data_IF_267422482325
#
_entry.id   IF_267422482325
#
_cell.length_a   1.000
_cell.length_b   1.000
_cell.length_c   1.000
_cell.angle_alpha   90.00
_cell.angle_beta   90.00
_cell.angle_gamma   90.00
#
_symmetry.space_group_name_H-M   'P 1'
#
loop_
_entity.id
_entity.type
_entity.pdbx_description
1 polymer ?
#
# COMPACT_ATOMS: atom_id res chain seq x y z
N UNK A 1 -46.95 35.69 3.90
CA UNK A 1 -45.16 36.33 4.63
C UNK A 1 -44.77 37.30 3.78
N UNK A 2 -44.59 38.59 4.70
CA UNK A 2 -43.61 40.05 3.95
C UNK A 2 -42.68 39.83 4.69
N UNK A 3 -41.41 39.00 4.03
CA UNK A 3 -40.24 38.45 4.53
C UNK A 3 -39.92 40.30 4.32
N UNK A 4 -39.06 40.78 5.50
CA UNK A 4 -38.66 42.37 5.66
C UNK A 4 -37.34 41.95 4.97
N UNK A 5 -36.93 42.97 4.30
CA UNK A 5 -35.42 43.10 3.92
C UNK A 5 -34.62 43.49 4.68
N UNK A 6 -33.70 42.25 5.00
CA UNK A 6 -32.90 42.08 6.62
C UNK A 6 -31.78 43.09 5.43
N UNK A 7 -31.47 44.10 5.52
CA UNK A 7 -30.21 44.96 5.14
C UNK A 7 -29.00 44.96 6.03
N UNK A 8 -29.06 43.86 6.88
CA UNK A 8 -27.72 43.26 7.40
C UNK A 8 -26.56 43.06 6.76
N UNK A 9 -25.34 42.73 7.01
CA UNK A 9 -24.59 41.48 6.43
C UNK A 9 -24.98 40.27 6.82
N UNK A 10 -24.81 39.34 6.25
CA UNK A 10 -24.84 37.85 6.47
C UNK A 10 -23.70 37.04 5.83
N UNK A 11 -23.44 35.90 7.02
CA UNK A 11 -22.29 35.02 7.21
C UNK A 11 -23.14 33.69 7.14
N UNK A 12 -23.14 33.05 6.29
CA UNK A 12 -23.79 31.32 5.99
C UNK A 12 -22.62 30.42 6.15
N UNK A 13 -22.19 30.06 7.56
CA UNK A 13 -21.52 29.41 7.69
C UNK A 13 -21.35 28.01 7.07
N UNK A 14 -22.03 27.30 6.52
CA UNK A 14 -22.24 26.06 6.08
C UNK A 14 -22.99 25.94 4.43
N UNK A 15 -22.80 27.07 4.00
CA UNK A 15 -23.31 27.17 2.37
C UNK A 15 -22.28 26.37 1.66
N UNK A 16 -23.14 25.30 0.66
CA UNK A 16 -23.01 24.68 -0.12
C UNK A 16 -22.83 25.07 -1.84
N UNK A 17 -23.46 26.80 -1.44
CA UNK A 17 -23.10 27.44 -2.63
C UNK A 17 -22.78 28.99 -2.85
N UNK A 18 -21.70 29.50 -3.79
CA UNK A 18 -21.09 30.61 -3.94
C UNK A 18 -20.13 31.21 -2.50
N UNK A 19 -19.33 30.05 -2.59
CA UNK A 19 -18.33 29.51 -1.27
C UNK A 19 -17.10 30.36 -1.44
N UNK A 20 -17.28 31.85 -0.43
CA UNK A 20 -16.14 32.39 -0.29
C UNK A 20 -14.40 31.85 0.83
N UNK A 21 -15.08 30.94 0.90
CA UNK A 21 -13.94 30.29 2.71
C UNK A 21 -14.43 29.05 2.34
N UNK A 22 -13.55 28.07 1.70
CA UNK A 22 -13.63 26.76 2.53
C UNK A 22 -13.57 26.17 3.54
N UNK A 23 -14.43 25.60 4.16
CA UNK A 23 -14.33 24.79 5.99
C UNK A 23 -14.20 23.57 5.89
N UNK A 24 -14.76 23.29 4.86
CA UNK A 24 -14.95 21.30 4.63
C UNK A 24 -15.01 20.92 3.56
N UNK A 25 -14.56 19.63 3.46
CA UNK A 25 -15.05 18.61 2.22
C UNK A 25 -15.85 17.72 2.57
N UNK A 26 -16.75 17.52 1.97
CA UNK A 26 -17.55 16.00 2.13
C UNK A 26 -17.49 15.21 0.51
N UNK A 27 -16.98 13.91 0.75
CA UNK A 27 -16.91 13.18 0.06
C UNK A 27 -17.76 12.25 -0.80
N UNK A 28 -18.03 11.82 -1.97
CA UNK A 28 -18.95 10.80 -2.36
C UNK A 28 -18.69 9.90 -2.72
N UNK A 29 -18.60 8.57 -1.99
CA UNK A 29 -18.19 7.53 -1.69
C UNK A 29 -18.81 5.69 -1.94
N UNK A 30 -18.34 5.06 -1.35
CA UNK A 30 -19.06 3.79 -1.41
C UNK A 30 -19.10 3.34 0.01
N UNK A 31 -19.37 2.35 0.49
CA UNK A 31 -19.32 1.62 1.80
C UNK A 31 -19.70 0.04 0.87
N UNK A 32 -19.00 -0.90 0.47
CA UNK A 32 -18.82 -2.65 0.13
C UNK A 32 -19.03 -3.55 1.34
N UNK A 33 -20.43 -4.27 0.98
CA UNK A 33 -20.72 -5.36 2.23
C UNK A 33 -20.21 -6.44 1.06
N UNK A 34 -19.51 -7.49 1.90
CA UNK A 34 -19.69 -9.07 1.07
C UNK A 34 -19.38 -10.11 2.36
N UNK A 35 -19.03 -11.37 1.69
CA UNK A 35 -19.19 -12.52 2.72
C UNK A 35 -17.62 -11.98 3.20
N UNK A 36 -17.67 -13.13 4.60
CA UNK A 36 -16.77 -12.83 4.95
C UNK A 36 -15.64 -13.41 3.91
N UNK A 37 -14.13 -13.08 3.54
CA UNK A 37 -13.15 -13.63 2.57
C UNK A 37 -12.67 -14.21 3.37
N UNK A 38 -12.03 -15.35 3.18
CA UNK A 38 -10.80 -16.01 3.83
C UNK A 38 -9.46 -15.40 2.88
N UNK A 39 -8.62 -14.98 3.79
CA UNK A 39 -7.33 -14.12 2.83
C UNK A 39 -6.72 -15.85 2.45
N UNK A 40 -6.53 -15.39 1.13
CA UNK A 40 -5.85 -16.48 0.04
C UNK A 40 -4.25 -16.41 0.69
N UNK A 41 -4.03 -17.45 0.90
CA UNK A 41 -2.91 -17.61 1.09
C UNK A 41 -1.99 -18.74 -0.25
N UNK A 42 -1.23 -17.36 -0.26
CA UNK A 42 -0.65 -17.82 -1.42
C UNK A 42 0.86 -18.17 -1.31
N UNK A 43 1.78 -18.98 -2.03
CA UNK A 43 2.82 -19.15 -2.26
C UNK A 43 3.66 -18.13 -2.68
N UNK A 44 3.38 -17.02 -3.31
CA UNK A 44 3.96 -16.08 -3.44
C UNK A 44 3.91 -14.82 -2.45
N UNK A 45 3.11 -14.94 -1.41
CA UNK A 45 3.34 -14.47 0.18
C UNK A 45 4.49 -14.80 0.76
N UNK A 46 4.82 -16.01 0.91
CA UNK A 46 5.69 -17.11 1.06
C UNK A 46 7.46 -15.84 0.40
N UNK A 47 7.20 -16.16 -0.69
CA UNK A 47 8.60 -15.49 -1.35
C UNK A 47 8.48 -13.61 -1.67
N UNK A 48 7.45 -13.65 -1.38
CA UNK A 48 7.50 -11.99 -0.96
C UNK A 48 7.88 -10.94 0.01
N UNK A 49 8.54 -11.45 0.92
CA UNK A 49 9.11 -10.99 1.73
C UNK A 49 10.19 -10.30 1.45
N UNK A 50 11.14 -10.97 1.09
CA UNK A 50 12.34 -10.06 0.46
C UNK A 50 11.57 -9.92 -0.87
N UNK A 51 12.66 -8.77 -1.51
CA UNK A 51 12.52 -8.34 -3.51
C UNK A 51 13.57 -9.48 -4.01
N UNK A 52 13.17 -9.84 -5.37
CA UNK A 52 13.91 -10.23 -6.09
C UNK A 52 15.42 -10.44 -5.96
N UNK A 53 15.83 -9.35 -5.91
CA UNK A 53 17.63 -8.73 -5.86
C UNK A 53 18.09 -9.30 -4.46
N UNK A 54 17.44 -9.82 -3.63
CA UNK A 54 18.12 -10.45 -2.14
C UNK A 54 17.86 -11.98 -2.82
N UNK A 55 17.05 -11.97 -2.66
CA UNK A 55 17.10 -13.98 -2.79
C UNK A 55 18.12 -14.13 -4.29
N UNK A 56 18.65 -13.40 -4.92
CA UNK A 56 19.23 -13.45 -6.23
C UNK A 56 20.80 -13.69 -5.41
N UNK A 57 20.76 -12.14 -4.67
CA UNK A 57 21.96 -12.41 -3.58
C UNK A 57 22.68 -13.26 -2.90
N UNK A 58 21.32 -14.03 -2.10
CA UNK A 58 21.43 -15.05 -1.84
C UNK A 58 21.90 -16.52 -1.90
N UNK A 59 21.23 -16.55 -3.14
CA UNK A 59 21.67 -17.94 -4.57
C UNK A 59 23.29 -17.67 -4.60
N UNK A 60 23.47 -16.85 -5.10
CA UNK A 60 24.93 -16.20 -5.43
C UNK A 60 25.78 -16.59 -4.62
N UNK A 61 25.86 -15.90 -3.01
CA UNK A 61 26.43 -15.98 -2.24
C UNK A 61 26.52 -17.67 -1.50
N UNK A 62 25.92 -18.29 -1.65
CA UNK A 62 25.90 -19.61 -0.99
C UNK A 62 26.20 -20.51 -2.30
N UNK A 63 26.16 -20.06 -3.65
CA UNK A 63 27.26 -20.81 -4.44
C UNK A 63 28.26 -20.58 -4.73
N UNK A 64 28.99 -19.37 -4.19
CA UNK A 64 30.30 -18.95 -4.04
C UNK A 64 30.96 -19.52 -2.36
N UNK A 65 30.09 -19.67 -1.87
CA UNK A 65 30.43 -20.18 -0.28
C UNK A 65 30.76 -21.89 -0.44
N UNK A 66 30.06 -22.07 -1.51
CA UNK A 66 29.67 -24.01 -1.90
C UNK A 66 31.23 -24.15 -2.74
N UNK A 67 31.59 -23.37 -3.66
CA UNK A 67 32.35 -23.33 -4.80
C UNK A 67 33.99 -23.45 -3.75
N UNK A 68 33.90 -22.30 -2.88
CA UNK A 68 35.11 -22.03 -2.14
C UNK A 68 35.71 -23.59 -1.49
N UNK A 69 34.84 -24.25 -0.94
CA UNK A 69 35.18 -25.23 -0.51
C UNK A 69 35.23 -26.08 -1.23
N UNK A 70 35.18 -26.67 -2.14
CA UNK A 70 35.04 -27.27 -3.61
C UNK A 70 36.44 -26.74 -3.78
N UNK A 71 37.07 -25.77 -3.75
CA UNK A 71 38.17 -25.47 -4.30
C UNK A 71 39.43 -25.82 -3.42
N UNK A 72 39.08 -25.38 -1.61
CA UNK A 72 39.75 -25.75 -0.37
C UNK A 72 39.97 -26.63 0.65
N UNK A 73 38.59 -27.77 0.28
CA UNK A 73 38.65 -29.02 0.41
C UNK A 73 39.89 -29.77 -0.31
N UNK A 74 40.76 -30.13 0.05
CA UNK A 74 42.06 -30.58 -0.58
C UNK A 74 41.63 -32.22 0.01
N UNK A 75 41.28 -33.03 -1.25
CA UNK A 75 41.41 -34.33 -1.19
C UNK A 75 40.00 -35.00 -2.01
N UNK A 76 40.54 -36.20 -2.89
CA UNK A 76 39.65 -36.77 -3.51
C UNK A 76 38.37 -37.27 -2.83
N UNK A 77 37.73 -37.11 -1.44
CA UNK A 77 36.25 -37.84 -1.23
C UNK A 77 35.65 -37.07 -1.67
N UNK A 78 35.65 -35.51 -1.64
CA UNK A 78 34.29 -34.68 -1.95
C UNK A 78 34.07 -34.61 -3.45
N UNK A 79 34.85 -34.75 -4.23
CA UNK A 79 35.06 -34.62 -5.62
C UNK A 79 33.88 -35.44 -6.41
N UNK A 80 33.86 -36.33 -5.64
CA UNK A 80 32.97 -37.64 -5.56
C UNK A 80 31.40 -37.20 -5.60
N UNK A 81 30.94 -36.45 -5.11
CA UNK A 81 29.91 -35.84 -5.39
C UNK A 81 29.20 -34.11 -5.08
N UNK A 82 30.09 -33.73 -6.63
CA UNK A 82 29.62 -31.62 -6.98
C UNK A 82 28.21 -31.57 -5.72
N UNK A 83 27.38 -32.15 -6.71
CA UNK A 83 25.79 -32.01 -5.51
C UNK A 83 25.87 -32.11 -3.82
N UNK A 84 26.47 -33.11 -3.11
CA UNK A 84 26.70 -32.98 -2.07
C UNK A 84 27.25 -31.57 -1.59
N UNK A 85 28.63 -31.45 -1.90
CA UNK A 85 29.11 -30.08 -1.72
C UNK A 85 28.22 -28.66 -2.33
N UNK A 86 27.78 -28.64 -3.54
CA UNK A 86 27.06 -27.55 -3.41
C UNK A 86 25.68 -27.57 -3.13
N UNK A 87 25.01 -28.49 -1.86
CA UNK A 87 24.49 -28.85 -1.19
C UNK A 87 24.47 -28.07 0.57
N UNK A 88 25.89 -27.51 0.46
CA UNK A 88 26.22 -27.44 2.11
C UNK A 88 25.53 -26.40 2.19
N UNK A 89 26.11 -25.51 1.04
CA UNK A 89 25.54 -23.76 1.42
C UNK A 89 24.41 -23.66 1.75
N UNK A 90 23.89 -24.26 1.25
CA UNK A 90 21.67 -24.41 1.74
C UNK A 90 21.69 -25.21 2.46
N UNK A 91 22.22 -26.58 2.94
CA UNK A 91 22.24 -26.79 4.56
C UNK A 91 22.23 -25.33 5.56
N UNK A 92 23.77 -25.00 5.75
CA UNK A 92 23.96 -23.65 6.52
C UNK A 92 22.73 -23.00 6.21
N UNK A 93 21.98 -22.08 4.56
CA UNK A 93 21.02 -21.44 5.13
C UNK A 93 20.08 -21.60 5.66
N UNK A 94 19.89 -22.84 5.79
CA UNK A 94 18.64 -23.93 6.69
C UNK A 94 18.87 -23.95 7.87
N UNK A 95 20.17 -23.38 8.66
CA UNK A 95 20.64 -23.93 9.82
C UNK A 95 21.00 -25.18 10.47
N UNK A 96 20.93 -26.11 9.15
CA UNK A 96 21.40 -27.83 9.48
C UNK A 96 22.67 -27.65 9.62
N UNK A 97 23.05 -28.61 10.50
CA UNK A 97 24.17 -29.30 10.29
C UNK A 97 25.16 -29.89 9.28
N UNK A 98 25.79 -29.64 8.21
CA UNK A 98 26.46 -30.05 7.15
C UNK A 98 27.09 -31.35 7.09
N UNK A 99 27.73 -31.62 8.84
CA UNK A 99 28.58 -32.54 8.77
C UNK A 99 30.18 -32.13 8.64
N UNK A 100 30.26 -30.60 8.29
CA UNK A 100 31.02 -29.77 8.25
C UNK A 100 32.16 -29.68 9.77
N UNK A 101 31.19 -29.54 10.94
CA UNK A 101 31.33 -29.52 12.24
C UNK A 101 32.50 -29.49 12.49
N UNK A 102 33.26 -31.17 11.91
CA UNK A 102 34.82 -31.41 12.18
C UNK A 102 35.41 -31.08 11.00
N UNK A 103 35.98 -29.59 11.55
CA UNK A 103 37.08 -28.79 10.53
C UNK A 103 38.00 -29.92 11.20
N UNK A 104 38.27 -31.27 10.89
CA UNK A 104 39.36 -31.99 11.78
C UNK A 104 40.66 -31.44 10.92
N UNK A 105 40.82 -30.64 10.16
CA UNK A 105 42.60 -30.41 9.78
C UNK A 105 42.67 -29.01 10.43
N UNK A 106 41.42 -28.18 11.20
CA UNK A 106 41.82 -26.82 11.49
C UNK A 106 42.09 -26.25 10.87
N UNK A 107 41.99 -25.94 9.63
CA UNK A 107 42.30 -24.87 8.53
C UNK A 107 41.35 -23.72 8.47
N UNK A 108 42.35 -22.49 8.95
CA UNK A 108 41.72 -21.24 9.41
C UNK A 108 40.95 -20.76 8.37
N UNK A 109 41.16 -21.18 7.20
CA UNK A 109 40.66 -20.32 6.21
C UNK A 109 39.10 -20.96 5.70
N UNK A 110 39.21 -21.54 5.92
CA UNK A 110 37.07 -22.15 6.53
C UNK A 110 36.38 -20.80 7.43
N UNK A 111 37.21 -20.68 8.37
CA UNK A 111 36.11 -19.60 9.58
C UNK A 111 36.26 -18.52 8.80
N UNK A 112 37.07 -17.97 8.00
CA UNK A 112 36.94 -16.29 7.26
C UNK A 112 35.49 -16.38 6.76
N UNK A 113 35.25 -17.26 6.06
CA UNK A 113 34.27 -17.34 4.60
C UNK A 113 32.84 -17.99 5.38
N UNK A 114 32.92 -19.14 6.51
CA UNK A 114 31.90 -19.24 7.06
C UNK A 114 31.36 -18.54 7.95
N UNK A 115 32.24 -17.81 8.70
CA UNK A 115 31.86 -16.79 9.74
C UNK A 115 30.57 -15.59 9.91
N UNK A 116 31.01 -15.22 8.38
CA UNK A 116 30.15 -14.51 7.73
C UNK A 116 28.97 -14.65 7.40
N UNK A 117 29.36 -16.35 6.75
CA UNK A 117 28.10 -16.79 5.78
C UNK A 117 26.92 -17.34 7.15
N UNK A 118 27.53 -17.83 8.19
CA UNK A 118 26.71 -18.14 8.69
C UNK A 118 25.65 -16.95 9.55
N UNK A 119 26.28 -16.40 9.80
CA UNK A 119 25.81 -14.67 10.37
C UNK A 119 24.89 -14.11 9.81
N UNK A 120 25.25 -14.28 8.33
CA UNK A 120 24.38 -13.66 7.54
C UNK A 120 22.99 -14.59 7.35
N UNK A 121 23.22 -15.76 6.99
CA UNK A 121 22.36 -16.84 7.01
C UNK A 121 21.26 -17.29 8.22
N UNK A 122 21.54 -16.83 9.44
CA UNK A 122 20.80 -16.26 10.65
C UNK A 122 20.30 -15.29 10.66
N UNK A 123 20.97 -13.70 10.41
CA UNK A 123 20.05 -12.79 10.01
C UNK A 123 18.90 -12.71 8.68
N UNK A 124 19.15 -13.36 8.09
CA UNK A 124 18.52 -13.96 6.73
C UNK A 124 16.62 -15.08 7.26
N UNK A 125 17.40 -16.16 7.66
CA UNK A 125 16.32 -16.84 8.18
C UNK A 125 15.63 -16.18 9.38
N UNK A 126 16.11 -15.62 10.70
CA UNK A 126 15.72 -15.16 11.66
C UNK A 126 14.20 -14.00 11.29
N UNK A 127 15.03 -13.15 9.91
CA UNK A 127 14.11 -12.03 9.60
C UNK A 127 12.77 -12.40 8.48
N UNK A 128 13.26 -13.59 8.02
CA UNK A 128 12.06 -14.38 7.05
C UNK A 128 10.90 -15.08 8.42
N UNK A 129 11.83 -15.77 9.05
CA UNK A 129 10.72 -16.12 10.55
C UNK A 129 9.82 -14.85 11.09
N UNK A 130 10.63 -13.95 11.25
CA UNK A 130 9.78 -12.62 11.79
C UNK A 130 8.80 -12.27 10.95
N UNK A 131 8.80 -11.85 9.78
CA UNK A 131 8.12 -11.20 8.38
C UNK A 131 7.06 -12.64 8.34
N UNK A 132 7.67 -13.53 8.21
CA UNK A 132 6.74 -14.47 7.75
C UNK A 132 5.09 -14.49 8.91
N UNK A 133 5.89 -15.08 10.52
CA UNK A 133 5.32 -14.61 11.85
C UNK A 133 4.27 -13.42 11.67
N UNK A 134 4.81 -12.41 11.21
CA UNK A 134 3.93 -10.99 11.52
C UNK A 134 2.87 -10.98 9.95
N UNK A 135 3.14 -11.88 9.03
CA UNK A 135 2.00 -11.11 8.02
C UNK A 135 1.64 -12.84 7.53
N UNK A 136 1.84 -14.05 7.92
CA UNK A 136 1.20 -15.09 7.99
C UNK A 136 0.69 -15.51 9.03
N UNK A 137 1.56 -15.57 10.01
CA UNK A 137 0.59 -15.70 11.00
C UNK A 137 -0.16 -15.03 11.90
N UNK A 138 0.10 -14.09 11.66
CA UNK A 138 -1.22 -12.57 11.94
C UNK A 138 -2.13 -13.00 10.96
N UNK A 139 -3.80 -12.62 11.58
CA UNK A 139 -4.47 -13.02 10.61
C UNK A 139 -4.49 -12.10 9.24
N UNK A 140 -4.45 -12.84 8.27
CA UNK A 140 -3.96 -12.34 6.71
C UNK A 140 -5.03 -11.26 6.86
N UNK A 141 -4.52 -10.07 6.96
CA UNK A 141 -5.64 -8.68 6.98
C UNK A 141 -6.06 -8.96 5.38
N UNK A 142 -7.47 -8.87 5.41
CA UNK A 142 -8.40 -9.22 4.45
C UNK A 142 -8.23 -7.66 3.79
N UNK A 143 -7.66 -7.40 2.39
CA UNK A 143 -7.77 -6.56 1.83
C UNK A 143 -9.21 -5.64 1.60
N UNK A 144 -9.28 -4.73 2.21
CA UNK A 144 -10.94 -4.01 2.13
C UNK A 144 -10.76 -3.53 0.93
N UNK A 145 -11.65 -3.78 -0.25
CA UNK A 145 -12.55 -3.19 -0.78
C UNK A 145 -12.62 -1.65 -1.26
N UNK A 146 -11.14 -1.14 -1.23
CA UNK A 146 -11.10 0.87 -1.40
C UNK A 146 -11.11 1.39 -2.80
N UNK A 147 -11.44 0.82 -4.40
CA UNK A 147 -11.56 0.92 -5.12
C UNK A 147 -12.78 0.49 -5.76
N UNK A 148 -13.31 1.67 -6.58
CA UNK A 148 -14.58 1.18 -7.95
C UNK A 148 -13.96 0.11 -8.31
N UNK A 149 -13.11 0.14 -8.92
CA UNK A 149 -12.57 -1.02 -9.87
C UNK A 149 -12.84 -2.13 -8.99
N UNK A 150 -12.35 -2.71 -8.28
CA UNK A 150 -12.35 -3.83 -7.29
C UNK A 150 -13.95 -4.77 -7.25
N UNK A 151 -14.15 -3.29 -7.28
CA UNK A 151 -16.05 -3.80 -6.86
C UNK A 151 -16.61 -4.22 -8.33
N UNK A 152 -16.54 -3.67 -9.47
CA UNK A 152 -16.41 -4.17 -10.90
C UNK A 152 -16.13 -5.62 -11.18
N UNK A 153 -14.72 -5.60 -10.83
CA UNK A 153 -14.15 -7.04 -10.84
C UNK A 153 -14.97 -8.38 -9.99
N UNK A 154 -15.39 -7.57 -8.98
CA UNK A 154 -15.91 -8.40 -8.33
C UNK A 154 -17.61 -8.73 -8.04
N UNK A 155 -17.97 -7.62 -9.30
CA UNK A 155 -19.49 -8.01 -9.61
C UNK A 155 -20.44 -7.57 -8.62
N UNK A 156 -20.06 -6.30 -7.39
CA UNK A 156 -20.94 -5.73 -6.25
C UNK A 156 -21.73 -4.95 -7.96
N UNK A 157 -23.32 -5.24 -6.44
CA UNK A 157 -24.78 -4.62 -7.21
C UNK A 157 -24.37 -3.40 -6.25
N UNK A 158 -24.75 -2.40 -7.19
CA UNK A 158 -24.69 -1.05 -6.34
C UNK A 158 -26.21 -0.38 -5.83
N UNK A 159 -26.34 0.56 -4.51
CA UNK A 159 -27.43 1.13 -4.29
C UNK A 159 -26.78 2.58 -3.53
N UNK A 160 -27.91 3.22 -4.20
CA UNK A 160 -27.74 4.77 -4.13
C UNK A 160 -28.56 4.93 -3.05
N UNK A 161 -28.43 5.93 -2.24
CA UNK A 161 -29.55 7.03 -1.15
C UNK A 161 -30.36 7.73 -2.38
N UNK A 162 -31.74 8.26 -2.08
CA UNK A 162 -32.41 8.99 -2.62
C UNK A 162 -32.42 10.39 -1.70
N UNK A 163 -31.77 11.13 -2.50
CA UNK A 163 -31.68 12.71 -1.39
C UNK A 163 -32.78 13.83 -2.13
N UNK A 164 -33.24 14.55 -1.31
CA UNK A 164 -34.77 15.50 -1.24
C UNK A 164 -34.22 16.51 -1.51
N UNK A 165 -34.44 17.20 -2.62
CA UNK A 165 -34.14 18.99 -2.04
C UNK A 165 -34.85 19.63 -2.65
N UNK A 166 -34.79 20.73 -2.27
CA UNK A 166 -36.09 21.82 -2.34
C UNK A 166 -35.72 22.69 -3.60
N UNK A 167 -36.45 22.81 -4.63
CA UNK A 167 -36.68 23.75 -5.53
C UNK A 167 -37.00 24.80 -5.10
N UNK A 168 -36.48 26.15 -5.65
CA UNK A 168 -37.46 27.26 -5.03
C UNK A 168 -38.99 27.22 -5.14
N UNK A 169 -39.76 27.91 -4.23
CA UNK A 169 -41.02 27.73 -4.26
C UNK A 169 -41.80 26.20 -3.47
N UNK A 170 -41.14 25.65 -2.70
CA UNK A 170 -41.87 24.27 -2.24
C UNK A 170 -41.93 23.02 -2.82
N UNK A 171 -41.57 23.01 -4.29
CA UNK A 171 -41.16 21.46 -4.41
C UNK A 171 -40.02 20.66 -4.15
N UNK A 172 -40.31 19.73 -3.42
CA UNK A 172 -39.76 18.79 -3.36
C UNK A 172 -39.45 17.94 -4.34
N UNK A 173 -37.94 17.68 -4.97
CA UNK A 173 -37.58 16.88 -6.05
C UNK A 173 -36.83 16.20 -5.27
N UNK A 174 -36.88 14.69 -5.58
CA UNK A 174 -36.88 13.47 -5.02
C UNK A 174 -35.61 13.22 -6.52
N UNK A 175 -34.17 12.78 -6.01
CA UNK A 175 -33.08 12.35 -7.26
C UNK A 175 -32.12 11.31 -6.87
N UNK A 176 -31.78 10.62 -7.41
CA UNK A 176 -30.18 9.76 -6.54
C UNK A 176 -29.35 10.67 -6.29
N UNK A 177 -28.83 10.19 -5.23
CA UNK A 177 -27.74 10.43 -4.47
C UNK A 177 -26.51 10.94 -5.79
N UNK A 178 -26.27 9.95 -6.25
CA UNK A 178 -25.07 10.07 -7.20
C UNK A 178 -25.32 11.76 -8.09
N UNK A 179 -26.55 11.39 -8.73
CA UNK A 179 -26.72 12.51 -9.82
C UNK A 179 -26.41 13.65 -9.29
N UNK A 180 -27.23 14.20 -7.44
CA UNK A 180 -27.40 15.58 -6.62
C UNK A 180 -26.21 15.60 -6.36
N UNK A 181 -24.91 14.47 -6.05
CA UNK A 181 -23.77 15.10 -5.66
C UNK A 181 -22.83 15.45 -7.30
N UNK A 182 -23.18 15.00 -8.02
CA UNK A 182 -22.60 15.67 -9.07
C UNK A 182 -23.46 16.70 -9.56
N UNK A 183 -24.41 17.06 -9.63
CA UNK A 183 -24.96 18.62 -9.93
C UNK A 183 -24.58 19.54 -8.65
N UNK A 184 -24.72 19.03 -7.72
CA UNK A 184 -23.85 20.05 -6.75
C UNK A 184 -22.37 20.01 -6.60
N UNK A 185 -21.74 19.32 -7.05
CA UNK A 185 -20.22 19.57 -7.33
C UNK A 185 -19.92 20.91 -8.69
N UNK A 186 -20.60 20.88 -9.43
CA UNK A 186 -20.82 21.58 -10.70
C UNK A 186 -21.47 23.28 -9.96
N UNK A 187 -22.20 23.57 -8.68
CA UNK A 187 -22.72 24.54 -8.29
C UNK A 187 -21.45 25.20 -7.71
N UNK A 188 -19.73 24.95 -7.31
CA UNK A 188 -18.63 25.33 -6.94
C UNK A 188 -17.44 25.07 -8.02
N UNK A 189 -17.22 26.86 -8.49
CA UNK A 189 -16.44 26.51 -9.51
C UNK A 189 -15.19 25.81 -9.17
N UNK A 190 -14.68 26.18 -8.16
CA UNK A 190 -13.83 25.69 -7.50
C UNK A 190 -13.80 23.86 -7.32
N UNK A 191 -14.48 23.44 -7.68
CA UNK A 191 -14.89 21.96 -7.58
C UNK A 191 -14.78 20.53 -8.90
N UNK A 192 -15.32 21.59 -10.11
CA UNK A 192 -15.48 21.14 -11.11
C UNK A 192 -14.12 20.14 -11.60
N UNK A 193 -13.37 19.47 -10.90
CA UNK A 193 -12.61 18.61 -10.85
C UNK A 193 -13.18 17.34 -10.74
N UNK A 194 -13.38 16.38 -11.72
CA UNK A 194 -14.20 14.84 -11.12
C UNK A 194 -12.88 14.27 -10.37
N UNK A 195 -12.90 13.59 -9.16
CA UNK A 195 -11.97 13.16 -8.41
C UNK A 195 -11.83 11.32 -8.72
N UNK A 196 -12.59 10.78 -9.52
CA UNK A 196 -12.82 9.53 -10.18
C UNK A 196 -11.87 10.09 -11.91
N UNK A 197 -11.62 8.78 -12.47
CA UNK A 197 -11.15 8.86 -13.64
C UNK A 197 -12.10 8.77 -14.64
N UNK A 198 -12.40 9.53 -15.97
CA UNK A 198 -13.34 9.22 -17.03
C UNK A 198 -14.10 7.37 -16.81
N UNK A 199 -12.56 6.95 -17.33
CA UNK A 199 -12.89 5.23 -17.25
C UNK A 199 -13.38 4.64 -16.28
N UNK A 200 -13.30 5.10 -14.62
CA UNK A 200 -14.38 4.69 -13.83
C UNK A 200 -15.75 5.04 -13.95
N UNK A 201 -15.85 6.42 -14.62
CA UNK A 201 -16.99 6.76 -14.51
C UNK A 201 -17.85 6.56 -15.76
N UNK A 202 -17.02 6.16 -16.62
CA UNK A 202 -17.82 5.23 -18.49
C UNK A 202 -18.24 3.72 -17.61
N UNK A 203 -17.89 3.23 -16.68
CA UNK A 203 -18.17 1.78 -15.88
C UNK A 203 -19.34 2.04 -15.31
N UNK A 204 -19.42 2.69 -14.09
CA UNK A 204 -20.53 3.22 -13.52
C UNK A 204 -21.91 3.37 -14.37
N UNK A 205 -21.42 3.93 -15.32
CA UNK A 205 -22.73 4.69 -16.65
C UNK A 205 -23.16 3.61 -17.06
N UNK A 206 -21.97 2.81 -17.74
CA UNK A 206 -22.80 1.66 -17.97
C UNK A 206 -22.86 0.32 -17.76
N UNK A 207 -22.45 0.12 -16.52
CA UNK A 207 -23.14 -1.07 -15.29
C UNK A 207 -24.14 -0.75 -14.47
N UNK A 208 -25.22 0.28 -15.31
CA UNK A 208 -26.18 -0.04 -14.71
C UNK A 208 -26.19 0.77 -13.12
N UNK A 209 -25.19 1.06 -12.51
CA UNK A 209 -24.91 1.30 -11.15
C UNK A 209 -26.06 2.35 -10.01
N UNK A 210 -26.57 3.69 -11.31
CA UNK A 210 -27.25 4.13 -10.80
C UNK A 210 -28.84 3.25 -11.69
N UNK A 211 -29.03 2.89 -12.48
CA UNK A 211 -30.19 2.30 -12.82
C UNK A 211 -30.80 1.64 -11.53
N UNK A 212 -31.87 2.58 -11.00
CA UNK A 212 -32.94 2.35 -10.31
C UNK A 212 -33.07 0.98 -9.59
N UNK A 213 -32.47 0.12 -8.94
CA UNK A 213 -32.84 -0.74 -8.16
C UNK A 213 -33.73 0.10 -7.25
N UNK A 214 -34.24 0.88 -7.23
CA UNK A 214 -35.06 2.02 -6.48
C UNK A 214 -35.88 0.93 -5.23
N UNK A 215 -35.81 1.55 -4.39
CA UNK A 215 -36.71 1.35 -3.19
C UNK A 215 -38.09 0.40 -3.48
N UNK A 216 -38.69 -0.13 -4.40
CA UNK A 216 -39.60 -0.56 -4.85
C UNK A 216 -39.27 -2.03 -5.10
N UNK A 217 -38.31 -3.20 -5.17
CA UNK A 217 -38.20 -4.04 -4.80
C UNK A 217 -38.27 -4.40 -3.39
N UNK A 218 -39.61 -4.80 -3.18
CA UNK A 218 -39.93 -5.50 -2.37
C UNK A 218 -38.95 -6.17 -0.87
N UNK A 219 -38.31 -7.06 -1.52
CA UNK A 219 -36.91 -8.30 -0.87
C UNK A 219 -35.87 -7.35 -0.65
N UNK A 220 -35.42 -6.19 -1.14
CA UNK A 220 -34.01 -5.38 -0.60
C UNK A 220 -34.81 -4.34 0.55
N UNK A 221 -34.45 -4.88 1.50
CA UNK A 221 -34.25 -3.88 2.51
C UNK A 221 -33.36 -2.88 2.48
N UNK A 222 -33.49 -1.60 1.94
CA UNK A 222 -32.43 -0.86 1.88
C UNK A 222 -31.50 0.17 2.82
N UNK A 223 -30.73 -0.37 3.06
CA UNK A 223 -29.84 0.69 4.47
C UNK A 223 -30.41 1.73 4.45
N UNK A 224 -30.59 2.67 3.52
CA UNK A 224 -31.24 4.24 3.19
C UNK A 224 -32.35 4.31 3.97
N UNK A 225 -33.56 3.27 3.68
CA UNK A 225 -34.98 3.58 3.97
C UNK A 225 -34.70 3.15 5.36
N UNK A 226 -33.82 2.50 5.87
CA UNK A 226 -34.08 1.87 7.47
C UNK A 226 -33.27 3.02 8.32
N UNK A 227 -32.28 3.47 7.59
CA UNK A 227 -31.43 4.71 8.53
C UNK A 227 -32.35 5.63 9.18
N UNK A 228 -33.27 6.27 8.44
CA UNK A 228 -34.30 6.90 8.40
C UNK A 228 -35.25 6.79 9.74
N UNK A 229 -35.99 5.50 9.50
CA UNK A 229 -36.68 4.74 10.51
C UNK A 229 -35.76 4.31 12.55
N UNK A 230 -34.52 3.98 11.64
CA UNK A 230 -33.68 3.24 12.81
C UNK A 230 -33.41 4.09 13.91
N UNK A 231 -33.38 5.59 13.49
CA UNK A 231 -33.20 6.61 15.05
C UNK A 231 -34.44 6.28 16.19
N UNK A 232 -35.27 5.02 15.81
CA UNK A 232 -36.45 5.38 16.23
C UNK A 232 -36.52 3.69 16.72
N UNK A 233 -35.42 3.17 17.20
CA UNK A 233 -35.72 1.33 17.59
C UNK A 233 -35.71 0.34 17.26
N UNK A 234 -35.98 0.55 15.71
CA UNK A 234 -36.14 -0.87 14.83
C UNK A 234 -34.89 -1.79 15.14
N UNK A 235 -34.81 -3.36 14.79
CA UNK A 235 -33.99 -4.51 14.64
C UNK A 235 -34.02 -4.99 13.41
N UNK A 236 -32.86 -4.74 12.27
CA UNK A 236 -33.56 -5.66 10.90
C UNK A 236 -32.84 -6.84 10.87
N UNK A 237 -33.66 -7.42 10.95
CA UNK A 237 -33.31 -9.47 11.62
C UNK A 237 -32.87 -9.65 10.71
N UNK A 238 -33.57 -9.33 9.31
CA UNK A 238 -33.28 -9.94 7.81
C UNK A 238 -32.07 -8.81 7.03
N UNK A 239 -31.56 -8.76 7.32
CA UNK A 239 -30.64 -7.66 6.80
C UNK A 239 -29.39 -8.76 5.97
N UNK A 240 -29.47 -9.01 4.70
CA UNK A 240 -28.51 -10.12 3.82
C UNK A 240 -27.98 -9.14 2.34
N UNK A 241 -26.52 -8.00 3.19
CA UNK A 241 -26.24 -7.71 2.03
C UNK A 241 -25.16 -8.31 1.49
N UNK A 242 -24.35 -9.23 2.18
CA UNK A 242 -23.25 -9.86 2.14
C UNK A 242 -23.55 -11.23 0.47
N UNK A 243 -24.44 -11.74 0.82
CA UNK A 243 -24.84 -12.62 -0.04
C UNK A 243 -25.12 -12.39 -1.39
N UNK A 244 -25.42 -10.73 -1.72
CA UNK A 244 -25.63 -10.10 -2.94
C UNK A 244 -24.69 -9.50 -3.17
N UNK A 245 -23.56 -9.35 -2.71
CA UNK A 245 -22.18 -8.30 -2.49
C UNK A 245 -22.71 -6.65 -2.87
N UNK A 246 -23.65 -6.12 -2.29
CA UNK A 246 -23.77 -4.91 -2.15
C UNK A 246 -22.73 -3.75 -1.74
N UNK A 247 -22.64 -2.81 -2.69
CA UNK A 247 -22.08 -1.61 -2.61
C UNK A 247 -22.89 -0.42 -2.20
N UNK A 248 -23.13 0.26 -1.22
CA UNK A 248 -23.78 1.48 -0.54
C UNK A 248 -22.81 2.38 -1.49
N UNK A 249 -23.44 3.38 -2.20
CA UNK A 249 -22.86 5.02 -2.82
C UNK A 249 -23.73 6.01 -1.75
N UNK A 250 -22.94 7.00 -1.46
CA UNK A 250 -23.51 7.98 -0.74
C UNK A 250 -22.23 8.60 -0.11
N UNK A 251 -22.65 9.96 0.82
CA UNK A 251 -21.57 10.79 1.59
C UNK A 251 -20.37 9.93 2.55
N UNK A 252 -19.53 10.01 2.67
CA UNK A 252 -18.38 9.25 3.34
C UNK A 252 -18.76 9.32 4.96
N UNK A 253 -19.22 10.65 5.30
CA UNK A 253 -20.08 10.95 6.50
C UNK A 253 -21.40 9.98 6.87
N UNK A 254 -22.35 9.65 6.11
CA UNK A 254 -22.95 9.02 6.67
C UNK A 254 -22.63 7.15 6.31
N UNK A 255 -21.89 7.45 5.09
CA UNK A 255 -21.25 5.54 4.94
C UNK A 255 -20.65 5.66 6.46
N UNK A 256 -20.04 5.58 7.03
CA UNK A 256 -19.12 5.53 8.62
C UNK A 256 -20.12 5.28 9.18
N UNK A 257 -21.29 5.86 9.39
CA UNK A 257 -22.20 5.62 10.29
C UNK A 257 -22.68 4.77 10.56
N UNK A 258 -23.49 4.02 8.55
CA UNK A 258 -23.82 3.44 8.69
C UNK A 258 -22.98 1.86 9.04
N UNK A 259 -21.46 1.95 8.36
CA UNK A 259 -20.36 0.64 8.85
C UNK A 259 -20.35 0.52 10.28
N UNK A 260 -20.42 1.53 11.16
CA UNK A 260 -20.44 1.13 12.48
C UNK A 260 -21.75 0.69 12.51
N UNK A 261 -22.95 1.05 12.80
CA UNK A 261 -23.91 0.30 12.54
C UNK A 261 -24.05 -1.29 12.21
N UNK A 262 -23.82 -1.54 11.18
CA UNK A 262 -23.81 -2.43 10.76
C UNK A 262 -22.96 -3.93 11.55
N UNK A 263 -21.55 -3.25 11.63
CA UNK A 263 -20.44 -4.29 12.10
C UNK A 263 -20.86 -4.09 13.46
N UNK A 264 -22.00 -3.69 14.22
CA UNK A 264 -22.67 -3.85 15.91
C UNK A 264 -23.83 -4.72 15.89
N UNK A 265 -24.59 -4.42 14.22
CA UNK A 265 -25.77 -5.34 14.65
C UNK A 265 -26.02 -6.30 13.64
N UNK A 266 -24.99 -6.37 12.56
CA UNK A 266 -25.00 -7.47 11.57
C UNK A 266 -23.53 -7.81 11.79
N UNK A 267 -23.25 -8.73 12.89
CA UNK A 267 -21.62 -9.77 12.92
C UNK A 267 -21.79 -10.49 11.84
N UNK A 268 -20.59 -10.71 11.09
CA UNK A 268 -20.69 -11.87 9.92
C UNK A 268 -20.18 -11.42 8.55
N UNK A 269 -20.83 -10.48 7.85
CA UNK A 269 -19.71 -9.72 6.08
C UNK A 269 -18.50 -8.74 7.07
N UNK A 270 -18.19 -8.92 5.92
CA UNK A 270 -16.94 -8.27 6.04
C UNK A 270 -17.92 -6.36 5.21
N UNK A 271 -17.28 -5.28 5.88
CA UNK A 271 -17.66 -3.84 5.58
C UNK A 271 -16.74 -3.13 5.41
N UNK A 272 -16.33 -2.99 4.01
CA UNK A 272 -14.97 -1.66 3.51
C UNK A 272 -15.63 -0.71 2.97
N UNK A 273 -14.76 0.37 3.81
CA UNK A 273 -15.41 1.80 2.88
C UNK A 273 -14.30 2.22 1.90
N UNK A 274 -14.58 2.87 1.13
CA UNK A 274 -13.66 2.98 -0.21
C UNK A 274 -13.06 4.20 0.26
N UNK A 275 -11.73 4.28 -0.76
CA UNK A 275 -11.09 5.36 -0.37
C UNK A 275 -10.75 6.25 -1.98
N UNK A 276 -11.61 5.59 -2.84
CA UNK A 276 -12.08 6.43 -3.95
C UNK A 276 -13.66 6.99 -4.09
N UNK A 277 -13.33 8.46 -4.41
CA UNK A 277 -14.23 9.56 -4.37
C UNK A 277 -14.88 9.08 -5.73
N UNK A 278 -16.31 9.65 -6.14
CA UNK A 278 -16.70 9.91 -7.20
C UNK A 278 -16.77 11.76 -7.69
N UNK A 279 -17.22 11.72 -6.34
CA UNK A 279 -17.47 13.46 -6.18
C UNK A 279 -16.70 14.54 -4.80
N UNK A 280 -16.51 15.22 -5.20
CA UNK A 280 -16.16 16.10 -3.36
C UNK A 280 -16.95 17.53 -3.95
N UNK A 281 -17.76 17.54 -2.69
CA UNK A 281 -18.63 18.62 -2.25
C UNK A 281 -17.87 19.47 -1.39
N UNK A 282 -17.67 20.70 -2.03
CA UNK A 282 -16.98 22.16 -0.08
C UNK A 282 -18.22 22.15 -0.01
N UNK A 283 -18.16 22.55 1.76
CA UNK A 283 -18.52 23.20 2.22
C UNK A 283 -18.09 24.71 2.72
N UNK A 284 -18.87 26.05 2.82
CA UNK A 284 -18.08 27.19 3.46
C UNK A 284 -19.18 27.82 4.01
N UNK A 285 -18.04 29.38 3.94
CA UNK A 285 -18.43 30.37 4.27
C UNK A 285 -19.46 31.39 3.24
N UNK A 286 -20.28 31.76 2.62
CA UNK A 286 -21.06 32.35 1.72
C UNK A 286 -21.43 33.66 2.66
N UNK A 287 -20.87 34.81 1.77
CA UNK A 287 -21.02 35.62 2.65
C UNK A 287 -22.19 36.67 1.82
N UNK A 288 -23.11 37.45 2.07
CA UNK A 288 -24.56 38.00 1.23
C UNK A 288 -24.31 39.65 2.27
N UNK A 289 -24.35 40.33 1.27
CA UNK A 289 -24.65 41.77 1.84
C UNK A 289 -24.01 42.67 2.60
N UNK A 290 -22.42 42.41 1.94
CA UNK A 290 -21.20 42.82 2.51
C UNK A 290 -21.19 44.29 1.83
N UNK A 291 -21.51 45.33 2.55
CA UNK A 291 -21.48 46.57 2.73
C UNK A 291 -19.62 47.13 2.09
N UNK A 292 -18.60 46.94 2.85
CA UNK A 292 -17.59 47.15 2.31
C UNK A 292 -16.55 46.12 1.92
N UNK A 293 -16.44 45.93 0.14
CA UNK A 293 -15.88 45.07 -0.61
C UNK A 293 -14.31 44.60 -0.24
N UNK A 294 -13.79 45.55 0.58
CA UNK A 294 -12.32 45.55 1.11
C UNK A 294 -12.38 44.02 1.94
N UNK A 295 -13.63 43.67 2.10
CA UNK A 295 -13.64 43.04 3.50
C UNK A 295 -13.68 41.21 2.34
N UNK A 296 -14.22 41.31 1.27
CA UNK A 296 -14.67 40.03 0.38
C UNK A 296 -13.33 40.11 -0.33
N UNK A 297 -12.45 40.67 -0.50
CA UNK A 297 -10.83 41.50 -1.29
C UNK A 297 -10.28 40.70 0.15
N UNK A 298 -10.03 40.53 1.46
CA UNK A 298 -8.83 40.50 1.98
C UNK A 298 -9.47 38.81 2.43
N UNK A 299 -10.80 38.37 2.11
CA UNK A 299 -11.30 37.18 2.79
C UNK A 299 -10.62 36.05 1.63
N UNK A 300 -11.06 36.46 0.02
CA UNK A 300 -9.90 36.36 -1.00
C UNK A 300 -8.59 35.81 -1.11
N UNK A 301 -8.67 37.27 -0.25
CA UNK A 301 -6.59 37.10 -0.31
C UNK A 301 -5.85 35.85 0.69
N UNK A 302 -7.46 35.75 1.69
CA UNK A 302 -6.66 34.70 2.22
C UNK A 302 -6.93 32.87 2.12
N UNK A 303 -7.80 32.89 0.57
CA UNK A 303 -7.95 31.57 0.31
C UNK A 303 -6.88 32.01 -1.08
N UNK A 304 -6.42 32.64 -1.52
CA UNK A 304 -5.61 32.85 -2.36
C UNK A 304 -3.90 32.40 -1.84
N UNK A 305 -3.69 32.89 -0.61
CA UNK A 305 -2.52 32.57 0.29
C UNK A 305 -1.91 31.16 0.71
N UNK A 306 -3.50 30.18 0.16
CA UNK A 306 -3.53 28.88 0.53
C UNK A 306 -3.40 28.76 2.31
N UNK A 307 -4.29 29.40 2.87
CA UNK A 307 -3.72 29.70 4.49
C UNK A 307 -4.93 28.83 4.63
N UNK A 308 -6.29 29.17 4.17
CA UNK A 308 -7.24 28.06 3.94
C UNK A 308 -7.23 26.92 3.59
N UNK A 309 -6.59 26.17 2.79
CA UNK A 309 -5.81 24.88 3.00
C UNK A 309 -4.79 24.02 3.83
N UNK A 310 -4.22 25.36 4.51
CA UNK A 310 -3.51 24.84 5.72
C UNK A 310 -3.98 24.19 6.94
N UNK A 311 -5.46 24.97 6.70
CA UNK A 311 -6.53 24.98 7.63
C UNK A 311 -6.86 23.81 7.86
N UNK A 312 -7.32 23.37 6.86
CA UNK A 312 -8.29 21.78 6.35
C UNK A 312 -7.32 21.00 6.90
N UNK A 313 -6.17 20.80 6.65
CA UNK A 313 -5.13 19.89 6.82
C UNK A 313 -4.78 19.66 8.26
N UNK A 314 -4.34 20.79 8.84
CA UNK A 314 -4.41 20.36 10.04
C UNK A 314 -5.61 20.41 11.09
N UNK A 315 -6.67 20.24 10.78
CA UNK A 315 -7.96 19.96 11.37
C UNK A 315 -8.32 18.51 10.88
N UNK A 316 -7.92 17.85 9.66
CA UNK A 316 -7.80 16.58 9.06
C UNK A 316 -6.69 15.82 9.92
N UNK A 317 -5.59 16.28 10.18
CA UNK A 317 -4.84 15.91 10.77
C UNK A 317 -4.37 16.01 12.22
N UNK A 318 -5.61 16.74 13.29
CA UNK A 318 -6.11 16.83 14.60
C UNK A 318 -7.36 15.34 14.74
N UNK A 319 -8.08 15.37 13.96
CA UNK A 319 -9.14 14.50 14.06
C UNK A 319 -8.19 12.78 13.64
N UNK A 320 -7.21 12.75 12.64
CA UNK A 320 -6.28 11.54 12.60
C UNK A 320 -5.61 11.41 14.01
N UNK A 321 -5.01 12.51 14.56
CA UNK A 321 -4.21 11.42 15.66
C UNK A 321 -5.06 11.60 16.96
N UNK A 322 -6.20 12.28 16.79
CA UNK A 322 -7.72 11.86 18.27
C UNK A 322 -7.91 10.09 17.86
N UNK A 323 -7.84 9.65 16.65
CA UNK A 323 -8.42 8.58 16.67
C UNK A 323 -6.94 7.45 16.31
N UNK A 324 -5.68 8.06 15.94
CA UNK A 324 -4.49 7.23 16.32
C UNK A 324 -3.90 6.90 17.85
N UNK A 325 -4.44 7.44 18.87
CA UNK A 325 -4.35 6.98 20.43
C UNK A 325 -5.24 5.33 20.63
N UNK A 326 -6.26 5.70 19.71
CA UNK A 326 -7.09 4.15 20.79
C UNK A 326 -6.84 2.93 19.26
N UNK A 327 -6.60 3.70 18.44
CA UNK A 327 -5.81 2.62 17.41
C UNK A 327 -4.75 2.20 17.53
N UNK A 328 -3.54 2.20 18.19
CA UNK A 328 -2.01 2.39 18.38
C UNK A 328 -2.00 1.00 19.73
N UNK A 329 -3.29 1.21 20.56
CA UNK A 329 -3.50 0.10 21.79
C UNK A 329 -3.85 -0.98 21.00
N UNK A 330 -4.55 -1.15 20.12
CA UNK A 330 -5.13 -2.51 19.47
C UNK A 330 -3.82 -2.98 18.50
N UNK A 331 -2.71 -2.14 17.87
CA UNK A 331 -1.91 -2.48 17.30
C UNK A 331 -0.98 -2.79 17.97
N UNK A 332 -0.63 -4.00 18.54
CA UNK A 332 0.63 -4.31 19.09
C UNK A 332 1.94 -3.80 18.39
N UNK A 333 3.17 -4.58 18.67
CA UNK A 333 4.59 -3.84 18.53
C UNK A 333 4.55 -3.65 17.03
N UNK A 334 4.92 -2.94 16.37
CA UNK A 334 4.92 -2.76 14.78
C UNK A 334 6.42 -3.48 14.53
N UNK A 335 6.51 -4.61 14.03
CA UNK A 335 8.03 -5.13 14.07
C UNK A 335 8.54 -4.27 13.05
N UNK A 336 9.82 -3.97 13.71
CA UNK A 336 10.97 -3.00 12.83
C UNK A 336 11.05 -3.52 11.50
N UNK A 337 10.68 -2.28 10.44
CA UNK A 337 10.38 -3.34 9.33
C UNK A 337 11.90 -2.54 7.95
N UNK A 338 12.55 -3.68 8.28
CA UNK A 338 13.91 -3.78 8.22
C UNK A 338 14.26 -3.75 6.28
N UNK A 339 12.94 -2.86 5.67
CA UNK A 339 12.85 -3.00 4.26
C UNK A 339 13.69 -2.16 3.65
N UNK A 340 14.33 -1.17 4.44
CA UNK A 340 14.87 -0.34 3.69
C UNK A 340 16.60 -0.73 4.14
N UNK A 341 17.02 -0.99 4.85
CA UNK A 341 18.38 -1.39 5.29
C UNK A 341 19.09 -2.38 5.10
N UNK A 342 18.20 -3.53 4.44
CA UNK A 342 18.93 -5.46 4.14
C UNK A 342 19.14 -5.09 2.75
N UNK A 343 19.01 -4.14 2.09
CA UNK A 343 19.30 -4.47 0.62
C UNK A 343 21.39 -4.08 1.02
N UNK A 344 21.34 -2.86 1.71
CA UNK A 344 22.48 -1.90 1.93
C UNK A 344 23.42 -2.84 2.55
N UNK A 345 22.70 -3.62 3.80
CA UNK A 345 23.84 -4.50 4.82
C UNK A 345 24.21 -6.17 3.86
N UNK A 346 23.23 -6.47 2.70
CA UNK A 346 23.51 -7.42 2.14
C UNK A 346 24.99 -7.08 0.98
N UNK A 347 24.40 -5.95 0.51
CA UNK A 347 25.58 -5.45 -0.47
C UNK A 347 26.75 -5.06 -0.08
N UNK A 348 27.13 -4.32 1.26
CA UNK A 348 28.00 -4.52 1.76
C UNK A 348 28.94 -5.84 2.52
N UNK A 349 28.14 -6.72 2.85
CA UNK A 349 28.60 -8.44 3.01
C UNK A 349 29.15 -8.86 1.52
N UNK A 350 28.32 -8.87 0.21
CA UNK A 350 28.93 -9.40 -0.59
C UNK A 350 30.02 -8.30 -1.42
N UNK A 351 30.39 -7.30 -1.29
CA UNK A 351 31.00 -6.37 -1.18
C UNK A 351 32.13 -7.45 -0.14
N UNK A 352 31.84 -7.48 0.94
CA UNK A 352 33.15 -8.13 2.33
C UNK A 352 33.67 -9.28 1.58
N UNK A 353 32.91 -10.27 1.34
CA UNK A 353 33.16 -11.75 0.80
C UNK A 353 33.77 -11.94 -0.53
N UNK A 354 33.49 -11.08 -1.62
CA UNK A 354 34.28 -10.74 -2.35
C UNK A 354 35.70 -10.71 -2.80
N UNK A 355 35.90 -9.01 -1.57
CA UNK A 355 37.10 -8.97 -0.92
C UNK A 355 37.99 -9.80 -0.18
N UNK A 356 37.19 -10.41 0.90
CA UNK A 356 38.03 -11.64 1.52
C UNK A 356 38.26 -12.59 0.30
N UNK A 357 37.41 -13.00 -0.76
CA UNK A 357 37.61 -14.29 -1.55
C UNK A 357 38.75 -13.82 -2.51
N UNK A 358 39.14 -12.36 -2.77
CA UNK A 358 40.43 -11.89 -3.61
C UNK A 358 41.37 -12.44 -2.99
N UNK A 359 41.38 -11.52 -1.57
CA UNK A 359 42.96 -11.98 -0.69
C UNK A 359 43.12 -12.94 -0.80
N UNK A 360 42.44 -14.10 -0.24
CA UNK A 360 42.61 -15.49 -0.20
C UNK A 360 42.99 -15.95 -1.63
N UNK A 361 42.60 -15.80 -2.85
CA UNK A 361 43.48 -16.37 -3.89
C UNK A 361 44.29 -15.63 -4.04
N UNK A 362 45.06 -14.32 -3.96
CA UNK A 362 46.46 -13.40 -4.38
C UNK A 362 47.18 -14.52 -2.97
N UNK A 363 46.87 -15.14 -1.66
CA UNK A 363 47.34 -15.78 -1.35
C UNK A 363 47.66 -17.43 -1.79
N UNK A 364 46.81 -17.73 -2.07
CA UNK A 364 46.89 -19.28 -2.63
C UNK A 364 47.79 -19.30 -4.27
N UNK A 365 47.56 -18.23 -4.43
CA UNK A 365 48.20 -17.64 -5.79
C UNK A 365 50.04 -17.56 -5.85
N UNK A 366 50.55 -16.79 -5.07
CA UNK A 366 51.69 -16.15 -3.58
C UNK A 366 52.20 -17.62 -3.09
N UNK A 367 51.85 -18.83 -2.37
CA UNK A 367 52.55 -19.61 -1.72
C UNK A 367 52.34 -20.81 -2.71
N UNK A 368 51.37 -20.90 -4.02
CA UNK A 368 51.30 -21.89 -4.70
C UNK A 368 52.27 -21.71 -6.07
N UNK A 369 52.98 -20.40 -6.51
CA UNK A 369 53.85 -19.79 -7.20
C UNK A 369 55.17 -20.80 -7.08
N UNK A 370 55.56 -21.27 -5.84
CA UNK A 370 56.43 -22.17 -5.55
C UNK A 370 56.41 -23.74 -6.12
N UNK A 371 55.33 -23.91 -7.12
CA UNK A 371 54.67 -25.44 -7.20
C UNK A 371 54.48 -25.57 -9.11
N UNK A 372 55.58 -25.11 -10.11
CA UNK A 372 55.26 -25.47 -11.07
C UNK A 372 53.87 -26.18 -11.69
N UNK A 373 53.82 -26.99 -11.23
CA UNK A 373 52.48 -28.31 -11.81
C UNK A 373 50.90 -27.39 -11.86
N UNK A 374 51.03 -26.92 -11.31
CA UNK A 374 49.28 -26.03 -11.20
C UNK A 374 48.99 -24.84 -12.20
N UNK A 375 49.70 -24.69 -12.94
CA UNK A 375 49.50 -23.45 -13.79
C UNK A 375 48.11 -23.83 -14.86
N UNK A 376 47.66 -25.04 -14.98
CA UNK A 376 46.38 -25.34 -15.77
C UNK A 376 45.07 -24.69 -14.84
N UNK A 377 45.58 -25.38 -14.08
CA UNK A 377 43.88 -25.01 -12.56
C UNK A 377 44.14 -23.82 -12.60
N UNK A 378 45.27 -23.30 -12.57
CA UNK A 378 45.61 -21.44 -12.02
C UNK A 378 44.56 -20.82 -13.15
N UNK A 379 45.13 -20.86 -14.37
CA UNK A 379 44.16 -20.17 -16.15
C UNK A 379 43.16 -20.39 -15.31
N UNK A 380 42.60 -21.36 -15.83
CA UNK A 380 41.09 -21.87 -15.79
C UNK A 380 40.03 -20.97 -14.57
N UNK A 381 40.36 -20.78 -13.94
CA UNK A 381 40.34 -20.26 -12.52
C UNK A 381 40.41 -18.81 -12.43
N UNK A 382 41.28 -17.89 -13.09
CA UNK A 382 41.62 -16.71 -13.39
C UNK A 382 40.10 -16.62 -14.26
N UNK A 383 40.29 -17.36 -15.52
CA UNK A 383 39.24 -16.84 -15.92
C UNK A 383 37.91 -17.13 -15.56
N UNK A 384 37.44 -17.87 -14.58
CA UNK A 384 36.23 -17.69 -14.24
C UNK A 384 36.31 -16.69 -13.09
N UNK A 385 37.51 -16.22 -12.21
CA UNK A 385 36.97 -14.90 -11.52
C UNK A 385 36.79 -13.52 -12.43
N UNK A 386 37.99 -13.47 -13.60
CA UNK A 386 37.22 -12.52 -14.51
C UNK A 386 35.91 -12.79 -15.16
N UNK A 387 35.90 -13.74 -15.41
CA UNK A 387 34.17 -13.98 -15.76
C UNK A 387 33.44 -13.47 -14.76
N UNK A 388 33.19 -13.90 -13.68
CA UNK A 388 32.54 -13.49 -12.43
C UNK A 388 32.57 -12.25 -12.33
N UNK A 389 33.66 -11.41 -12.32
CA UNK A 389 33.86 -9.99 -11.69
C UNK A 389 33.19 -9.38 -12.81
N UNK A 390 33.29 -9.45 -14.37
CA UNK A 390 32.64 -8.65 -15.17
C UNK A 390 31.31 -9.26 -15.18
N UNK A 391 30.70 -10.07 -14.63
CA UNK A 391 29.27 -10.28 -14.66
C UNK A 391 28.95 -9.71 -13.59
N UNK A 392 29.42 -9.41 -12.43
CA UNK A 392 29.33 -8.90 -10.94
C UNK A 392 29.32 -7.07 -11.40
N UNK A 393 30.41 -6.94 -12.56
CA UNK A 393 29.80 -5.57 -12.94
C UNK A 393 29.19 -5.17 -13.77
N UNK A 394 28.65 -6.07 -14.37
CA UNK A 394 27.47 -5.50 -15.60
C UNK A 394 26.84 -5.65 -14.57
N UNK A 395 25.95 -6.46 -13.45
CA UNK A 395 24.79 -6.26 -13.09
C UNK A 395 24.81 -5.40 -11.96
N UNK A 396 26.30 -4.61 -11.57
CA UNK A 396 26.16 -3.50 -10.60
C UNK A 396 26.05 -2.22 -11.57
N UNK A 397 26.55 -2.13 -13.29
CA UNK A 397 26.17 -1.12 -14.12
C UNK A 397 24.54 -0.91 -14.05
N UNK A 398 24.45 -2.07 -14.36
CA UNK A 398 22.64 -2.57 -14.74
C UNK A 398 21.83 -1.75 -13.51
N UNK A 399 22.50 -2.17 -12.18
CA UNK A 399 22.15 -1.56 -10.78
C UNK A 399 22.08 -0.18 -10.68
N UNK A 400 23.26 0.63 -11.27
CA UNK A 400 23.39 2.02 -10.99
C UNK A 400 22.69 2.65 -11.63
N UNK A 401 22.31 2.32 -13.15
CA UNK A 401 21.12 2.55 -14.34
C UNK A 401 19.63 2.72 -13.91
N UNK A 402 19.13 1.24 -13.62
CA UNK A 402 17.94 1.55 -12.74
C UNK A 402 18.20 2.36 -11.56
N UNK A 403 18.61 2.07 -10.51
CA UNK A 403 18.66 3.38 -9.60
C UNK A 403 18.69 4.99 -9.94
N UNK A 404 19.13 5.41 -11.48
CA UNK A 404 19.30 6.10 -11.87
C UNK A 404 17.80 6.84 -12.35
N UNK A 405 17.31 5.75 -13.16
CA UNK A 405 16.45 5.64 -13.47
C UNK A 405 15.05 6.05 -12.74
N UNK A 406 14.78 5.62 -11.76
CA UNK A 406 13.77 5.60 -11.04
C UNK A 406 13.96 7.02 -10.00
N UNK A 407 15.26 6.92 -9.64
CA UNK A 407 15.47 9.13 -9.14
C UNK A 407 14.64 9.64 -10.40
N UNK A 408 15.59 9.49 -11.49
CA UNK A 408 15.01 10.45 -12.44
C UNK A 408 13.31 10.86 -12.58
N UNK A 409 12.39 9.67 -12.40
CA UNK A 409 11.33 9.43 -12.34
C UNK A 409 10.38 9.90 -11.17
N UNK A 410 11.12 9.68 -9.98
CA UNK A 410 10.42 10.78 -8.76
C UNK A 410 11.08 12.02 -8.97
N UNK A 411 11.83 12.51 -9.59
CA UNK A 411 12.17 14.10 -9.74
C UNK A 411 11.82 14.51 -11.07
N UNK A 412 11.06 14.16 -11.70
CA UNK A 412 10.12 14.76 -13.04
C UNK A 412 8.84 15.66 -11.87
N UNK A 413 9.06 16.86 -12.12
CA UNK A 413 8.28 17.39 -11.13
C UNK A 413 6.67 17.39 -11.63
N UNK A 414 6.02 16.68 -10.73
CA UNK A 414 4.62 16.45 -11.22
C UNK A 414 3.85 18.11 -11.68
N UNK A 415 3.90 17.87 -12.70
CA UNK A 415 3.33 19.08 -13.77
C UNK A 415 1.93 19.58 -13.32
N UNK A 416 1.92 19.70 -11.97
CA UNK A 416 0.29 20.45 -11.74
C UNK A 416 0.22 21.19 -12.87
N UNK A 417 -0.92 20.69 -13.47
CA UNK A 417 -2.18 21.35 -14.62
C UNK A 417 -2.72 22.32 -13.44
N UNK A 418 -1.82 23.88 -13.68
CA UNK A 418 -2.84 24.85 -13.44
C UNK A 418 -3.68 25.11 -14.30
N UNK A 419 -4.90 25.06 -13.98
CA UNK A 419 -6.21 25.13 -14.55
C UNK A 419 -6.83 26.26 -13.80
#
# INVERSE_FOLDING_TARGET
MCEYPQDFPLIHVNSDRDIILTRRVEQFGFLACSPLRQPKTSLAALFGVYKVEVWISVLVTMTLASLFILLTANQKKYMSNLFTTLSIGFAMLLEQGAGIDKNLKKQRSLYFIFGPWIMMSLIITNSIRGDNVTKILAPLRIIPYEKFSQLFDAQFKFMDRYEFFHIASNDVVMMPGYRFAMEKSTWTAETSGRVISNKVLDRIRKGGVFSLIADYQPNYKNLWRHHEVFLGNGTLTDFRCAADFLAYVGWMRYLRVAKLFLEENHPGPEYSLGNEFIEEQIFGWKMEKVVDPRVIMRVKGLVTSGISGRWLFYEEMGKKSGNLSTKLIDRGPVGINLKGNMGELFTTFVIFSAATAIWFLFEIMYNGARSLKQYGIRKAFLDLILALSKLIWCAFKTFKHVKAKKRSYKNKPKIQAVK
#
